data_IF_638587171360
#
_entry.id   IF_638587171360
#
_cell.length_a   1.000
_cell.length_b   1.000
_cell.length_c   1.000
_cell.angle_alpha   90.00
_cell.angle_beta   90.00
_cell.angle_gamma   90.00
#
_symmetry.space_group_name_H-M   'P 1'
#
loop_
_entity.id
_entity.type
_entity.pdbx_description
1 polymer ?
#
# COMPACT_ATOMS: atom_id res chain seq x y z
N UNK A 1 -16.19 -5.77 -1.21
CA UNK A 1 -15.54 -6.19 -1.69
C UNK A 1 -13.86 -6.16 -0.37
N UNK A 2 -13.00 -7.17 0.01
CA UNK A 2 -12.53 -7.13 1.24
C UNK A 2 -11.10 -7.60 1.56
N UNK A 3 -10.75 -8.35 -0.08
CA UNK A 3 -10.07 -9.19 -0.28
C UNK A 3 -9.97 -9.02 -1.73
N UNK A 4 -9.13 -8.87 -2.52
CA UNK A 4 -8.43 -9.17 -3.73
C UNK A 4 -6.98 -9.81 -4.49
N UNK A 5 -7.00 -10.59 -5.45
CA UNK A 5 -5.44 -10.68 -6.05
C UNK A 5 -5.55 -10.45 -7.22
N UNK A 6 -4.70 -9.26 -7.65
CA UNK A 6 -4.27 -8.99 -8.91
C UNK A 6 -2.72 -10.29 -9.73
N UNK A 7 -2.89 -10.30 -10.98
CA UNK A 7 -2.28 -11.73 -11.22
C UNK A 7 -1.47 -10.88 -12.50
N UNK A 8 -0.39 -11.00 -13.01
CA UNK A 8 0.25 -10.65 -13.71
C UNK A 8 -0.17 -9.45 -14.42
N UNK A 9 -0.12 -8.58 -13.12
CA UNK A 9 0.14 -6.76 -13.81
C UNK A 9 1.44 -6.09 -13.32
N UNK A 10 1.69 -5.32 -12.75
CA UNK A 10 3.49 -4.97 -12.59
C UNK A 10 4.43 -6.44 -11.82
N UNK A 11 3.78 -7.05 -10.92
CA UNK A 11 4.24 -8.04 -10.40
C UNK A 11 3.38 -9.25 -10.71
N UNK A 12 3.75 -10.42 -10.57
CA UNK A 12 3.20 -11.65 -10.71
C UNK A 12 2.26 -12.04 -9.79
N UNK A 13 1.61 -11.82 -8.14
CA UNK A 13 0.88 -11.67 -7.52
C UNK A 13 0.76 -10.26 -6.99
N UNK A 14 -0.65 -9.12 -6.76
CA UNK A 14 -0.62 -8.59 -5.81
C UNK A 14 -1.91 -8.82 -4.62
N UNK A 15 -1.43 -9.17 -3.34
CA UNK A 15 -2.32 -9.68 -2.33
C UNK A 15 -2.83 -8.28 -1.82
N UNK A 16 -4.18 -8.04 -1.67
CA UNK A 16 -4.57 -6.37 -1.60
C UNK A 16 -5.89 -7.19 -0.11
N UNK A 17 -5.78 -6.72 1.26
CA UNK A 17 -6.86 -6.37 1.87
C UNK A 17 -7.22 -5.24 2.42
N UNK A 18 -8.67 -4.87 2.03
CA UNK A 18 -9.65 -3.62 2.17
C UNK A 18 -10.41 -3.32 2.71
N UNK A 19 -10.46 -2.27 3.25
CA UNK A 19 -12.33 -2.13 4.21
C UNK A 19 -12.54 -0.38 3.93
N UNK A 20 -13.99 0.02 4.04
CA UNK A 20 -14.09 1.24 4.44
C UNK A 20 -13.99 1.35 6.20
N UNK A 21 -14.00 2.16 7.02
CA UNK A 21 -13.04 3.01 7.93
C UNK A 21 -11.94 2.68 8.42
N UNK A 22 -11.75 2.46 9.73
CA UNK A 22 -10.28 2.51 9.77
C UNK A 22 -9.28 1.76 10.88
N UNK A 23 -10.13 0.52 10.93
CA UNK A 23 -9.58 -0.90 11.46
C UNK A 23 -8.79 -1.48 10.83
N UNK A 24 -7.67 -1.27 10.63
CA UNK A 24 -6.21 -1.44 10.42
C UNK A 24 -5.90 -2.51 10.52
N UNK A 25 -6.37 -2.95 12.20
CA UNK A 25 -5.64 -4.46 12.50
C UNK A 25 -6.69 -5.77 11.96
N UNK A 26 -7.70 -5.15 11.78
CA UNK A 26 -8.64 -6.13 10.67
C UNK A 26 -8.24 -6.17 9.15
N UNK A 27 -7.74 -5.70 8.57
CA UNK A 27 -7.08 -5.47 7.49
C UNK A 27 -5.91 -6.21 7.44
N UNK A 28 -4.91 -5.73 8.21
CA UNK A 28 -3.71 -6.47 8.49
C UNK A 28 -3.93 -8.00 8.80
N UNK A 29 -4.53 -8.64 9.45
CA UNK A 29 -5.09 -10.12 9.95
C UNK A 29 -5.25 -10.34 8.89
N UNK A 30 -6.15 -10.04 8.15
CA UNK A 30 -6.99 -10.55 7.14
C UNK A 30 -5.72 -10.91 5.82
N UNK A 31 -4.86 -9.93 5.51
CA UNK A 31 -3.72 -10.04 4.65
C UNK A 31 -2.70 -10.79 5.07
N UNK A 32 -2.10 -11.26 6.07
CA UNK A 32 -1.62 -11.62 6.87
C UNK A 32 -2.13 -13.37 6.71
N UNK A 33 -3.24 -13.72 7.35
CA UNK A 33 -3.75 -15.00 7.26
C UNK A 33 -3.77 -15.43 5.69
N UNK A 34 -4.08 -14.74 4.53
CA UNK A 34 -4.41 -15.10 3.48
C UNK A 34 -2.46 -14.82 2.55
N UNK A 35 -1.73 -14.22 2.79
CA UNK A 35 -0.18 -14.43 2.49
C UNK A 35 -0.02 -15.75 2.99
N UNK A 36 -0.08 -16.28 3.76
CA UNK A 36 0.58 -17.04 4.27
C UNK A 36 -0.05 -18.18 4.21
N UNK A 37 -0.86 -18.77 3.82
CA UNK A 37 -1.93 -19.56 3.28
C UNK A 37 -1.57 -19.83 1.59
N UNK A 38 -1.12 -18.95 0.89
CA UNK A 38 -0.57 -18.53 -0.32
C UNK A 38 0.16 -18.86 -0.34
N UNK A 39 1.51 -18.69 0.03
CA UNK A 39 2.88 -19.39 0.33
C UNK A 39 2.62 -20.92 0.73
N UNK A 40 2.11 -21.68 1.29
CA UNK A 40 1.60 -22.78 1.33
C UNK A 40 1.48 -23.22 -0.23
N UNK A 41 0.90 -22.87 -0.91
CA UNK A 41 1.09 -23.45 -1.90
C UNK A 41 1.70 -22.91 -3.42
N UNK A 42 1.93 -21.73 -3.02
CA UNK A 42 3.72 -21.29 -4.09
C UNK A 42 4.37 -20.24 -3.48
N UNK A 43 5.63 -20.99 -3.94
CA UNK A 43 7.10 -20.47 -3.95
C UNK A 43 6.83 -19.25 -3.97
N UNK A 44 7.29 -18.09 -3.44
CA UNK A 44 7.71 -16.68 -3.71
C UNK A 44 9.53 -16.70 -3.91
N UNK A 45 9.61 -15.66 -4.58
CA UNK A 45 11.19 -15.21 -5.26
C UNK A 45 11.62 -14.46 -3.78
N UNK A 46 12.46 -14.97 -2.46
CA UNK A 46 13.34 -14.73 -1.66
C UNK A 46 14.48 -14.68 -1.63
N UNK A 47 15.14 -13.17 -1.40
CA UNK A 47 16.86 -13.22 -1.05
C UNK A 47 17.07 -13.08 -0.05
N UNK A 48 18.06 -13.35 0.91
CA UNK A 48 18.51 -12.72 2.21
C UNK A 48 18.71 -11.18 2.30
N UNK A 49 19.34 -10.74 1.39
CA UNK A 49 19.42 -9.63 1.31
C UNK A 49 18.36 -8.52 1.00
N UNK A 50 17.36 -8.80 0.37
CA UNK A 50 16.72 -8.22 -0.33
C UNK A 50 15.38 -8.74 -0.10
N UNK A 51 14.44 -9.62 1.09
CA UNK A 51 13.37 -10.13 1.02
C UNK A 51 12.87 -10.58 -0.08
N UNK A 52 11.26 -10.23 -0.20
CA UNK A 52 11.11 -10.99 -1.23
C UNK A 52 11.09 -9.65 -2.58
N UNK A 53 11.10 -10.61 -4.08
CA UNK A 53 11.60 -10.08 -5.20
C UNK A 53 10.50 -9.65 -5.75
N UNK A 54 10.37 -8.10 -6.52
CA UNK A 54 9.51 -7.95 -7.52
C UNK A 54 10.07 -7.19 -8.29
N UNK A 55 9.06 -6.62 -9.37
CA UNK A 55 9.61 -6.01 -10.28
C UNK A 55 9.74 -4.86 -10.05
N UNK A 56 9.40 -4.16 -9.21
CA UNK A 56 10.02 -2.62 -9.07
C UNK A 56 11.21 -2.61 -8.05
N UNK A 57 12.24 -1.75 -7.54
CA UNK A 57 13.20 -2.18 -6.25
C UNK A 57 12.15 -1.68 -5.50
N UNK A 58 11.55 -0.42 -5.48
CA UNK A 58 10.78 0.16 -4.73
C UNK A 58 9.85 -0.89 -3.56
N UNK A 59 9.61 -1.94 -4.17
CA UNK A 59 8.64 -2.70 -3.19
C UNK A 59 9.75 -4.23 -3.43
N UNK A 60 10.56 -3.62 -3.15
CA UNK A 60 11.16 -4.84 -2.52
C UNK A 60 11.82 -5.19 -1.08
N UNK A 61 12.19 -6.45 -0.12
CA UNK A 61 12.07 -6.99 1.14
C UNK A 61 11.07 -7.21 1.68
N UNK A 62 9.51 -6.42 2.38
CA UNK A 62 8.51 -6.93 2.68
C UNK A 62 7.22 -7.15 1.62
N UNK A 63 7.63 -5.82 0.15
CA UNK A 63 6.70 -6.12 -0.83
C UNK A 63 5.36 -5.48 0.09
N UNK A 64 5.30 -4.78 1.20
CA UNK A 64 4.09 -4.03 1.79
C UNK A 64 3.87 -2.64 1.42
N UNK A 65 2.76 -2.51 1.02
CA UNK A 65 2.11 -0.64 1.10
C UNK A 65 0.98 -0.97 2.05
N UNK A 66 0.90 -0.48 2.78
CA UNK A 66 -0.48 0.20 3.85
C UNK A 66 -0.57 1.59 3.67
N UNK A 67 -1.85 1.91 3.26
CA UNK A 67 -2.60 2.81 3.12
C UNK A 67 -3.96 3.33 3.41
N UNK A 68 -4.33 4.71 3.66
CA UNK A 68 -5.60 5.26 3.63
C UNK A 68 -6.11 5.90 3.11
N UNK A 69 -7.14 6.16 2.33
CA UNK A 69 -7.91 7.05 1.65
C UNK A 69 -8.40 8.16 2.78
N UNK A 70 -7.66 9.64 2.82
CA UNK A 70 -7.52 10.47 4.30
C UNK A 70 -8.60 11.68 3.69
N UNK A 71 -9.24 11.95 3.94
CA UNK A 71 -9.77 14.09 3.51
C UNK A 71 -9.02 14.75 4.92
N UNK A 72 -8.12 15.37 4.26
CA UNK A 72 -7.26 16.36 4.61
C UNK A 72 -7.42 17.76 3.81
N UNK A 73 -8.84 18.71 4.50
CA UNK A 73 -8.90 19.66 3.99
C UNK A 73 -8.08 20.80 4.03
N UNK A 74 -7.58 21.10 5.55
CA UNK A 74 -6.80 22.01 5.96
C UNK A 74 -5.43 21.56 5.67
N UNK A 75 -4.74 20.42 6.11
CA UNK A 75 -3.46 20.28 5.70
C UNK A 75 -3.24 20.49 3.84
N UNK A 76 -3.91 20.31 2.89
CA UNK A 76 -3.93 20.99 1.64
C UNK A 76 -3.62 22.20 0.99
N UNK A 77 -3.98 23.03 1.90
CA UNK A 77 -3.90 24.18 1.53
C UNK A 77 -2.16 24.72 1.94
N UNK A 78 -1.75 24.05 2.78
CA UNK A 78 -0.26 24.60 3.13
C UNK A 78 0.75 23.04 2.77
N UNK A 79 0.73 23.10 1.24
CA UNK A 79 1.76 21.85 1.00
C UNK A 79 2.94 21.84 1.28
N UNK A 80 3.35 23.06 1.73
CA UNK A 80 5.13 22.61 2.16
C UNK A 80 5.18 21.53 3.36
N UNK A 81 4.18 21.93 4.49
CA UNK A 81 3.94 21.45 5.30
C UNK A 81 3.46 20.53 5.73
N UNK A 82 2.48 20.15 4.49
CA UNK A 82 2.06 18.64 4.49
C UNK A 82 3.12 17.72 3.95
N UNK A 83 3.98 17.89 2.73
CA UNK A 83 5.13 16.92 2.54
C UNK A 83 6.28 17.17 3.65
N UNK A 84 6.40 18.58 4.46
CA UNK A 84 7.04 18.05 5.79
C UNK A 84 6.54 16.94 6.75
N UNK A 85 5.46 17.09 7.19
CA UNK A 85 4.78 16.07 7.64
C UNK A 85 5.07 14.51 7.44
N UNK A 86 4.84 14.35 5.92
CA UNK A 86 5.06 12.94 5.29
C UNK A 86 6.46 12.67 5.31
N UNK A 87 7.37 13.14 4.89
CA UNK A 87 8.93 13.09 4.97
C UNK A 87 9.14 12.36 6.64
N UNK A 88 8.79 13.23 7.15
CA UNK A 88 9.39 13.43 9.04
C UNK A 88 8.96 11.96 9.37
N UNK A 89 7.61 11.22 8.64
CA UNK A 89 6.91 10.60 8.83
C UNK A 89 7.11 9.10 8.49
N UNK A 90 7.96 9.15 7.24
CA UNK A 90 8.50 8.02 6.16
C UNK A 90 7.54 7.08 5.46
N UNK A 91 6.32 8.15 5.05
CA UNK A 91 5.03 8.37 4.17
C UNK A 91 5.15 8.79 3.17
N UNK A 92 4.22 8.83 1.94
CA UNK A 92 4.31 8.98 0.77
C UNK A 92 2.65 9.52 0.38
N UNK A 93 2.93 10.56 0.00
CA UNK A 93 1.39 10.93 -0.67
C UNK A 93 1.00 11.01 -1.78
N UNK A 94 0.15 10.32 -1.80
CA UNK A 94 -0.50 9.76 -3.20
C UNK A 94 -1.76 10.73 -3.63
N UNK A 95 -2.31 10.58 -4.44
CA UNK A 95 -3.73 11.19 -5.25
C UNK A 95 -4.79 9.90 -4.81
N UNK A 96 -5.29 9.92 -4.84
CA UNK A 96 -7.34 9.33 -4.76
C UNK A 96 -7.09 7.88 -5.80
N UNK A 97 -6.51 8.23 -7.17
CA UNK A 97 -6.35 7.11 -7.95
C UNK A 97 -5.05 6.56 -8.58
N UNK A 98 -4.29 6.94 -7.33
CA UNK A 98 -3.05 5.87 -6.94
C UNK A 98 -1.96 7.05 -7.86
N UNK A 99 -0.59 6.45 -7.74
CA UNK A 99 0.52 7.40 -8.02
C UNK A 99 1.14 8.60 -8.71
N UNK A 100 0.19 8.82 -9.97
CA UNK A 100 0.50 9.70 -10.72
C UNK A 100 -1.07 10.71 -10.90
N UNK A 101 -2.20 10.39 -10.12
CA UNK A 101 -3.46 11.29 -10.00
C UNK A 101 -3.47 12.31 -9.07
N UNK A 102 -3.74 13.62 -9.83
CA UNK A 102 -4.33 14.64 -8.98
C UNK A 102 -5.61 14.65 -8.62
N UNK A 103 -5.56 15.02 -7.18
CA UNK A 103 -6.88 15.07 -6.16
C UNK A 103 -7.50 16.31 -6.29
N UNK A 104 -8.64 16.61 -6.87
CA UNK A 104 -9.08 17.69 -6.78
C UNK A 104 -10.39 17.90 -5.51
N UNK A 105 -10.26 16.55 -4.80
CA UNK A 105 -11.37 16.46 -3.86
C UNK A 105 -10.99 16.43 -2.64
N UNK A 106 -9.52 16.45 -2.04
CA UNK A 106 -8.79 16.51 -1.11
C UNK A 106 -8.81 15.66 -0.15
N UNK A 107 -9.03 14.73 -1.17
CA UNK A 107 -8.86 12.59 -0.19
C UNK A 107 -7.59 12.21 -1.25
N UNK A 108 -6.89 12.08 -0.12
CA UNK A 108 -5.20 11.76 -0.44
C UNK A 108 -5.36 10.44 -0.18
N UNK A 109 -4.15 9.09 -0.78
CA UNK A 109 -3.70 8.13 -0.39
C UNK A 109 -2.46 8.43 0.40
#
# INVERSE_FOLDING_TARGET
KTFLVWVNEEDQLRIISMQNGSNIRQVFERLSVAAAKIEEKAKFANDEHLGYITSCPTNLGTAMRASVHIHLPNLMQDWPRFQGIADKYYVQIRGSHGEHSDTSDGIFD
#
